data_IF_507298545978
#
_entry.id   IF_507298545978
#
_cell.length_a   1.000
_cell.length_b   1.000
_cell.length_c   1.000
_cell.angle_alpha   90.00
_cell.angle_beta   90.00
_cell.angle_gamma   90.00
#
_symmetry.space_group_name_H-M   'P 1'
#
loop_
_entity.id
_entity.type
_entity.pdbx_description
1 polymer ?
#
# COMPACT_ATOMS: atom_id res chain seq x y z
N UNK A 1 -13.59 -4.98 12.55
CA UNK A 1 -12.72 -3.44 12.09
C UNK A 1 -13.66 -2.54 11.88
N UNK A 2 -13.26 -1.14 12.42
CA UNK A 2 -14.23 0.09 12.05
C UNK A 2 -13.71 0.41 10.78
N UNK A 3 -14.89 1.25 9.75
CA UNK A 3 -14.74 1.95 8.44
C UNK A 3 -13.68 3.08 8.71
N UNK A 4 -14.23 3.63 9.91
CA UNK A 4 -13.02 5.33 9.90
C UNK A 4 -11.68 4.57 10.33
N UNK A 5 -11.76 3.72 10.94
CA UNK A 5 -10.25 2.98 11.38
C UNK A 5 -9.16 2.71 9.74
N UNK A 6 -10.17 1.90 9.05
CA UNK A 6 -9.41 1.29 7.48
C UNK A 6 -9.54 2.69 6.50
N UNK A 7 -9.86 3.30 6.85
CA UNK A 7 -10.19 4.94 5.81
C UNK A 7 -8.92 5.94 6.84
N UNK A 8 -8.87 5.88 7.83
CA UNK A 8 -7.28 6.26 8.90
C UNK A 8 -6.11 5.81 7.98
N UNK A 9 -5.92 3.93 8.38
CA UNK A 9 -5.03 3.47 7.80
C UNK A 9 -4.45 3.95 6.21
N UNK A 10 -5.61 3.25 5.43
CA UNK A 10 -5.30 3.75 4.07
C UNK A 10 -4.84 5.52 3.79
N UNK A 11 -5.33 6.02 4.80
CA UNK A 11 -4.41 7.93 4.61
C UNK A 11 -3.24 7.61 4.57
N UNK A 12 -2.66 7.18 5.76
CA UNK A 12 -1.27 6.72 6.34
C UNK A 12 -1.00 5.97 5.36
N UNK A 13 -1.45 5.02 4.70
CA UNK A 13 -0.50 4.00 3.55
C UNK A 13 -0.04 5.12 2.26
N UNK A 14 -1.42 5.53 2.00
CA UNK A 14 -0.84 6.97 0.81
C UNK A 14 0.19 8.06 1.03
N UNK A 15 -0.39 8.78 2.47
CA UNK A 15 0.87 9.39 3.04
C UNK A 15 2.31 8.99 2.95
N UNK A 16 2.45 7.69 3.90
CA UNK A 16 4.01 6.93 3.12
C UNK A 16 4.47 7.09 1.73
N UNK A 17 3.74 6.40 0.84
CA UNK A 17 3.40 6.31 -0.34
C UNK A 17 3.94 7.58 -1.17
N UNK A 18 2.87 8.47 -1.02
CA UNK A 18 3.58 10.13 -1.34
C UNK A 18 4.89 11.11 -0.77
N UNK A 19 5.38 10.51 0.40
CA UNK A 19 6.36 10.94 0.98
C UNK A 19 7.78 9.61 0.86
N UNK A 20 7.65 8.79 0.20
CA UNK A 20 8.30 7.75 -0.27
C UNK A 20 9.18 7.67 1.07
N UNK A 21 8.38 7.61 2.06
CA UNK A 21 8.57 7.16 3.61
C UNK A 21 8.32 5.92 4.26
N UNK A 22 9.02 4.82 4.23
CA UNK A 22 9.13 3.18 4.55
C UNK A 22 8.75 3.18 5.96
N UNK A 23 9.46 4.57 7.11
CA UNK A 23 9.44 4.08 8.50
C UNK A 23 7.40 5.06 8.84
N UNK A 24 7.03 5.80 8.21
CA UNK A 24 5.75 5.98 7.90
C UNK A 24 4.76 4.48 7.57
N UNK A 25 5.47 4.18 6.80
CA UNK A 25 4.34 2.96 6.65
C UNK A 25 4.21 1.88 7.48
N UNK A 26 5.52 1.05 7.93
CA UNK A 26 5.68 0.38 9.16
C UNK A 26 4.95 0.99 10.45
N UNK A 27 4.86 2.32 10.66
CA UNK A 27 4.06 2.53 12.01
C UNK A 27 2.78 2.14 11.61
N UNK A 28 2.10 1.81 10.58
CA UNK A 28 0.44 1.00 10.38
C UNK A 28 0.57 -0.21 10.20
N UNK A 29 1.82 -1.44 9.91
CA UNK A 29 2.15 -2.72 9.98
C UNK A 29 2.13 -3.15 11.49
N UNK A 30 2.07 -4.85 11.69
CA UNK A 30 2.15 -5.43 12.61
C UNK A 30 3.74 -5.70 12.72
N UNK A 31 4.39 -6.09 13.77
CA UNK A 31 5.74 -6.38 13.23
C UNK A 31 6.15 -7.10 12.40
N UNK A 32 5.45 -8.08 12.32
CA UNK A 32 5.52 -9.48 11.90
C UNK A 32 4.18 -9.55 10.66
N UNK A 33 3.73 -8.07 10.05
CA UNK A 33 2.97 -8.39 9.51
C UNK A 33 3.28 -8.54 7.63
N UNK A 34 2.22 -8.81 6.66
CA UNK A 34 2.71 -9.35 5.74
C UNK A 34 2.26 -8.28 4.26
N UNK A 35 2.97 -8.29 3.33
CA UNK A 35 2.74 -7.33 2.23
C UNK A 35 2.74 -7.33 0.86
N UNK A 36 1.59 -8.08 -0.02
CA UNK A 36 1.57 -8.91 -0.80
C UNK A 36 1.15 -7.80 -2.19
N UNK A 37 2.22 -7.07 -3.07
CA UNK A 37 2.16 -6.13 -3.75
C UNK A 37 1.66 -6.63 -5.40
N UNK A 38 1.35 -8.31 -5.41
CA UNK A 38 0.83 -8.84 -6.62
C UNK A 38 -0.62 -10.20 -6.34
N UNK A 39 -1.05 -10.92 -6.78
CA UNK A 39 -1.69 -12.15 -6.28
C UNK A 39 -0.59 -13.34 -6.94
N UNK A 40 0.45 -12.61 -8.04
CA UNK A 40 1.30 -13.91 -8.38
C UNK A 40 2.42 -13.93 -7.72
N UNK A 41 2.89 -13.36 -7.03
CA UNK A 41 4.12 -13.37 -5.99
C UNK A 41 3.53 -13.87 -4.24
N UNK A 42 4.77 -14.33 -4.02
CA UNK A 42 4.55 -14.31 -2.42
C UNK A 42 4.44 -13.30 -1.53
N UNK A 43 3.90 -13.44 -0.47
CA UNK A 43 4.10 -11.83 0.32
C UNK A 43 5.30 -12.18 0.88
N UNK A 44 5.69 -10.39 0.98
CA UNK A 44 6.95 -10.03 1.76
C UNK A 44 6.72 -9.87 3.26
N UNK A 45 7.46 -10.53 4.46
CA UNK A 45 6.92 -10.90 5.67
C UNK A 45 7.55 -9.81 6.16
N UNK A 46 7.65 -9.25 6.93
CA UNK A 46 7.81 -8.28 7.98
C UNK A 46 8.48 -6.85 7.79
N UNK A 47 8.91 -6.39 9.08
CA UNK A 47 9.22 -4.53 8.65
C UNK A 47 10.35 -4.76 8.22
N UNK A 48 11.48 -5.74 8.12
CA UNK A 48 12.81 -5.40 7.29
C UNK A 48 12.78 -5.75 5.81
N UNK A 49 11.89 -6.67 5.45
CA UNK A 49 11.78 -7.19 4.07
C UNK A 49 10.53 -6.07 3.63
N UNK A 50 9.76 -5.35 4.06
CA UNK A 50 8.93 -4.63 3.78
C UNK A 50 9.69 -3.10 3.32
N UNK A 51 10.59 -2.61 4.29
CA UNK A 51 11.17 -1.78 4.00
C UNK A 51 12.38 -1.37 3.07
N UNK A 52 12.77 -3.06 2.67
CA UNK A 52 13.43 -2.75 1.49
C UNK A 52 12.83 -3.33 0.20
N UNK A 53 12.03 -3.50 0.31
CA UNK A 53 10.88 -3.20 -0.79
C UNK A 53 10.75 -1.85 -1.32
N UNK A 54 10.47 -1.16 -0.70
CA UNK A 54 9.82 0.09 -0.62
C UNK A 54 11.02 1.09 -0.47
N UNK A 55 12.24 0.93 -0.68
CA UNK A 55 13.23 1.11 -0.80
C UNK A 55 13.72 1.37 -2.07
N UNK A 56 13.64 0.02 -2.46
CA UNK A 56 13.55 -0.71 -4.26
C UNK A 56 12.83 -0.06 -5.09
N UNK A 57 11.59 -0.07 -4.67
CA UNK A 57 10.47 0.39 -5.53
C UNK A 57 10.56 1.82 -5.66
N UNK A 58 9.36 2.60 -4.46
CA UNK A 58 9.04 3.47 -5.16
C UNK A 58 10.24 4.89 -4.54
N UNK A 59 11.15 4.70 -3.24
CA UNK A 59 12.06 5.35 -3.46
C UNK A 59 13.18 5.66 -4.59
N UNK A 60 13.39 4.26 -5.04
CA UNK A 60 14.53 4.56 -5.98
C UNK A 60 13.91 4.53 -7.69
N UNK A 61 12.51 4.65 -7.77
CA UNK A 61 11.86 4.43 -9.43
C UNK A 61 10.73 4.67 -9.21
N UNK A 62 10.44 5.41 -8.65
CA UNK A 62 8.67 6.67 -8.35
C UNK A 62 9.26 8.04 -7.70
N UNK A 63 8.55 9.08 -8.66
CA UNK A 63 8.44 10.41 -8.26
C UNK A 63 7.25 11.05 -8.74
N UNK A 64 6.46 12.32 -7.94
CA UNK A 64 5.79 13.18 -8.12
C UNK A 64 4.55 12.28 -7.75
N UNK A 65 4.51 11.22 -6.69
CA UNK A 65 3.54 9.95 -6.42
C UNK A 65 2.00 11.19 -5.10
N UNK A 66 1.42 10.52 -6.36
CA UNK A 66 -0.06 11.46 -5.87
C UNK A 66 -1.07 9.89 -5.53
N UNK A 67 -1.39 9.67 -4.71
CA UNK A 67 -2.33 8.63 -4.12
C UNK A 67 -3.79 9.01 -3.67
N UNK A 68 -5.11 8.76 -3.74
CA UNK A 68 -6.27 9.03 -4.03
C UNK A 68 -6.93 7.65 -3.29
N UNK A 69 -7.40 8.08 -2.25
CA UNK A 69 -8.22 7.17 -1.64
C UNK A 69 -9.54 6.64 -1.92
N UNK A 70 -10.16 5.76 -2.95
CA UNK A 70 -11.54 5.30 -2.71
C UNK A 70 -12.90 5.23 -1.87
N UNK A 71 -13.20 4.10 -2.74
CA UNK A 71 -14.36 3.37 -1.51
C UNK A 71 -13.68 2.51 -0.77
N UNK A 72 -14.34 2.39 0.13
CA UNK A 72 -13.91 1.63 1.18
C UNK A 72 -15.05 0.52 1.99
N UNK A 73 -14.61 -0.37 2.49
CA UNK A 73 -15.45 -1.40 3.15
C UNK A 73 -14.81 -2.11 3.91
N UNK A 74 -15.58 -2.48 4.46
CA UNK A 74 -15.65 -3.52 5.82
C UNK A 74 -16.38 -4.65 5.81
N UNK A 75 -16.18 -5.62 5.62
CA UNK A 75 -16.81 -6.86 5.60
C UNK A 75 -15.64 -7.99 6.52
N UNK A 76 -16.58 -9.06 7.43
CA UNK A 76 -15.93 -10.15 8.17
C UNK A 76 -14.84 -10.14 8.39
N UNK A 77 -14.34 -8.76 9.08
CA UNK A 77 -13.04 -8.55 9.77
C UNK A 77 -12.33 -7.75 8.45
N UNK A 78 -12.34 -7.99 7.29
CA UNK A 78 -11.34 -7.91 6.33
C UNK A 78 -11.88 -6.04 6.06
N UNK A 79 -10.96 -5.53 5.30
CA UNK A 79 -11.19 -4.30 4.68
C UNK A 79 -10.54 -3.95 3.29
N UNK A 80 -11.43 -3.49 2.88
CA UNK A 80 -11.18 -3.28 1.25
C UNK A 80 -11.28 -1.85 1.31
N UNK A 81 -10.29 -1.61 0.34
CA UNK A 81 -10.35 -0.06 -0.63
C UNK A 81 -9.97 0.04 -1.59
N UNK A 82 -10.47 0.97 -2.66
CA UNK A 82 -10.07 1.21 -3.59
C UNK A 82 -9.49 2.73 -3.74
N UNK A 83 -8.25 2.82 -4.52
CA UNK A 83 -7.21 3.31 -4.70
C UNK A 83 -6.93 3.85 -5.98
N UNK A 84 -6.06 4.46 -6.20
CA UNK A 84 -5.46 5.62 -7.34
C UNK A 84 -4.21 5.71 -7.30
N UNK A 85 -3.17 5.25 -7.85
CA UNK A 85 -2.39 6.21 -7.83
C UNK A 85 -1.25 6.79 -9.28
N UNK A 86 -0.55 8.00 -8.79
CA UNK A 86 -0.38 8.36 -10.50
C UNK A 86 1.49 8.35 -9.53
N UNK A 87 2.20 8.05 -10.82
CA UNK A 87 3.58 9.06 -10.99
C UNK A 87 4.21 8.66 -12.36
N UNK A 88 5.47 9.48 -12.03
CA UNK A 88 6.65 9.21 -12.78
C UNK A 88 7.63 8.02 -12.85
N UNK A 89 7.65 7.06 -13.45
CA UNK A 89 8.59 6.10 -13.60
C UNK A 89 9.65 6.17 -14.19
N UNK A 90 11.04 6.73 -13.37
CA UNK A 90 12.19 6.65 -13.79
C UNK A 90 12.84 6.14 -14.50
N UNK A 91 13.07 4.82 -14.04
CA UNK A 91 13.56 3.54 -15.38
C UNK A 91 13.30 4.14 -17.08
N UNK A 92 11.97 4.18 -17.01
CA UNK A 92 11.22 4.31 -18.22
C UNK A 92 10.77 5.79 -18.17
N UNK A 93 10.90 6.69 -17.81
CA UNK A 93 10.42 8.25 -18.21
C UNK A 93 8.96 8.17 -18.26
N UNK A 94 8.22 7.32 -17.65
CA UNK A 94 6.80 7.26 -18.36
C UNK A 94 5.69 7.97 -17.46
N UNK A 95 5.18 8.37 -17.36
CA UNK A 95 4.01 8.81 -16.46
C UNK A 95 2.66 7.49 -16.32
N UNK A 96 3.01 6.84 -15.36
CA UNK A 96 2.24 5.88 -14.85
C UNK A 96 1.01 5.74 -13.64
N UNK A 97 -0.04 5.52 -13.90
CA UNK A 97 -1.64 5.43 -13.51
C UNK A 97 -1.87 4.03 -13.16
N UNK A 98 -2.14 3.70 -11.84
CA UNK A 98 -2.37 2.64 -11.04
C UNK A 98 -3.97 2.70 -10.65
N UNK A 99 -4.60 1.63 -10.94
CA UNK A 99 -6.09 1.26 -10.02
C UNK A 99 -5.92 0.30 -9.54
N UNK A 100 -6.63 0.21 -8.40
CA UNK A 100 -6.60 -1.01 -7.53
C UNK A 100 -7.55 -1.52 -6.35
N UNK A 101 -7.84 -2.70 -5.31
CA UNK A 101 -7.94 -2.63 -4.32
C UNK A 101 -7.35 -3.49 -3.47
N UNK A 102 -6.98 -2.74 -2.13
CA UNK A 102 -6.36 -2.79 -0.95
C UNK A 102 -7.00 -4.09 -0.43
N UNK A 103 -6.83 -5.07 0.36
CA UNK A 103 -7.44 -5.70 0.97
C UNK A 103 -7.04 -6.24 2.18
N UNK A 104 -7.28 -5.61 3.85
CA UNK A 104 -6.47 -5.29 4.74
C UNK A 104 -7.11 -6.93 5.92
N UNK A 105 -6.06 -7.46 6.27
CA UNK A 105 -6.32 -7.49 8.09
C UNK A 105 -5.97 -6.76 9.07
N UNK A 106 -6.66 -6.47 10.18
CA UNK A 106 -5.91 -5.88 10.95
C UNK A 106 -5.54 -6.64 12.46
N UNK A 107 -4.87 -6.44 13.93
CA UNK A 107 -4.75 -7.16 14.99
C UNK A 107 -4.24 -6.18 15.66
N UNK A 108 -4.52 -5.89 16.79
CA UNK A 108 -4.50 -4.27 17.82
C UNK A 108 -4.50 -3.26 16.88
N UNK A 109 -4.69 -2.79 16.08
CA UNK A 109 -4.99 -1.52 14.77
C UNK A 109 -4.03 -1.29 14.35
N UNK A 110 -3.08 -2.95 13.84
CA UNK A 110 -2.14 -3.00 13.20
C UNK A 110 -2.12 -3.93 11.89
N UNK A 111 -1.51 -3.46 10.88
CA UNK A 111 -1.55 -4.00 9.51
C UNK A 111 -1.13 -5.89 9.93
N UNK A 112 -1.80 -6.95 9.71
CA UNK A 112 -1.37 -7.79 9.50
C UNK A 112 -0.85 -8.70 8.32
N UNK A 113 -1.88 -8.51 8.00
CA UNK A 113 -2.19 -8.71 6.36
C UNK A 113 -2.57 -7.73 5.33
N UNK A 114 -1.65 -7.14 4.43
CA UNK A 114 -2.00 -6.48 3.08
C UNK A 114 -1.68 -7.21 2.00
N UNK A 115 -2.91 -6.99 1.15
CA UNK A 115 -2.55 -7.75 -0.45
C UNK A 115 -3.23 -6.82 -1.39
N UNK A 116 -2.74 -6.32 -2.29
CA UNK A 116 -2.94 -5.85 -3.72
C UNK A 116 -3.49 -6.20 -5.15
N UNK A 117 -4.67 -5.76 -5.60
CA UNK A 117 -5.17 -6.34 -7.12
C UNK A 117 -5.14 -4.99 -7.72
N UNK A 118 -4.48 -4.42 -8.92
CA UNK A 118 -3.94 -3.88 -9.19
C UNK A 118 -4.33 -3.83 -11.26
N UNK A 119 -4.10 -2.92 -11.69
CA UNK A 119 -3.82 -2.66 -13.22
C UNK A 119 -3.45 -1.57 -13.47
N UNK A 120 -1.92 -1.28 -14.31
CA UNK A 120 -1.61 -0.20 -14.76
C UNK A 120 -2.12 0.11 -15.83
N UNK A 121 -2.03 1.61 -16.32
CA UNK A 121 -2.00 2.43 -17.37
C UNK A 121 -0.61 1.63 -18.29
N UNK A 122 -1.28 1.48 -19.96
CA UNK A 122 -0.42 0.85 -21.05
C UNK A 122 1.24 1.71 -20.76
#
# INVERSE_FOLDING_TARGET
>A
MELNKLKSIMKKYGEAWEKQDPDLLLKIFDKDGTYQVTPFEKPIEGHSAIKKYWIKNPQKDQKNIKFKLGRCAVYNGSGYAEWISKFDQISSSKSIELRGIIIITLKNNKIISLREYWHATK
#
